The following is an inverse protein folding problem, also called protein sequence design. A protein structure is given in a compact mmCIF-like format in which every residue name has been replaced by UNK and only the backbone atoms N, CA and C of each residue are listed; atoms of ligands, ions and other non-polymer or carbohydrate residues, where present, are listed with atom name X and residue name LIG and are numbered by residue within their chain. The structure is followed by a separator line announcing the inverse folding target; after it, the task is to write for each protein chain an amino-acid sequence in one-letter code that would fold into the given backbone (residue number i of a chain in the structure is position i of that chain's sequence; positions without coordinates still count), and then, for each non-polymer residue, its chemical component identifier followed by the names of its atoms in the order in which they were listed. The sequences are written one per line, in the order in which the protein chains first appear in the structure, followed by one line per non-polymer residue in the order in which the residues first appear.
data_IF_081392691637
#
_entry.id   IF_081392691637
#
_cell.length_a   1.000
_cell.length_b   1.000
_cell.length_c   1.000
_cell.angle_alpha   90.00
_cell.angle_beta   90.00
_cell.angle_gamma   90.00
#
_symmetry.space_group_name_H-M   'P 1'
#
loop_
_entity.id
_entity.type
_entity.pdbx_description
1 polymer ?
#
# COMPACT_ATOMS: atom_id res chain seq x y z
N UNK A 1 14.08 5.45 15.75
CA UNK A 1 13.19 5.50 16.64
C UNK A 1 12.93 7.88 16.64
N UNK A 2 11.58 7.56 16.72
CA UNK A 2 11.07 9.77 16.15
C UNK A 2 11.06 10.13 17.88
N UNK A 3 11.89 11.07 18.27
CA UNK A 3 12.23 11.70 19.14
C UNK A 3 10.54 12.67 19.75
N UNK A 4 10.39 12.72 20.92
CA UNK A 4 9.18 13.32 21.16
C UNK A 4 9.16 14.64 20.63
N UNK A 5 10.39 15.76 20.38
CA UNK A 5 10.32 16.73 19.46
C UNK A 5 9.94 16.62 18.12
N UNK A 6 10.39 16.39 17.56
CA UNK A 6 10.24 15.36 16.18
C UNK A 6 9.04 15.13 16.18
N UNK A 7 8.19 14.08 17.42
CA UNK A 7 6.69 13.85 17.10
C UNK A 7 6.04 15.12 17.15
N UNK A 8 6.07 16.27 18.22
CA UNK A 8 5.13 17.29 18.31
C UNK A 8 4.95 17.72 17.35
N UNK A 9 6.38 18.53 16.76
CA UNK A 9 6.45 18.54 15.51
C UNK A 9 5.81 18.02 14.03
N UNK A 10 6.07 17.29 13.65
CA UNK A 10 4.94 16.37 12.60
C UNK A 10 3.41 16.48 13.32
N UNK A 11 2.99 16.02 14.50
CA UNK A 11 1.51 15.56 14.72
C UNK A 11 1.14 17.52 14.32
N UNK A 12 1.81 18.37 14.33
CA UNK A 12 1.13 19.77 14.18
C UNK A 12 1.10 19.53 12.91
N UNK A 13 1.66 18.80 11.65
CA UNK A 13 1.07 18.94 10.17
C UNK A 13 0.00 18.43 10.20
N UNK A 14 -0.93 17.56 11.23
CA UNK A 14 -2.00 16.67 11.10
C UNK A 14 -3.37 17.56 11.91
N UNK A 15 -3.78 18.23 11.29
CA UNK A 15 -5.18 18.82 11.95
C UNK A 15 -6.33 17.99 12.79
N UNK A 16 -6.14 16.69 11.88
CA UNK A 16 -7.45 15.74 12.75
C UNK A 16 -6.80 14.91 14.33
N UNK A 17 -5.47 14.94 14.77
CA UNK A 17 -5.02 15.07 15.73
C UNK A 17 -5.55 15.95 17.02
N UNK A 18 -6.00 16.98 16.39
CA UNK A 18 -6.68 17.75 17.71
C UNK A 18 -7.77 17.39 18.28
N UNK A 19 -8.78 16.26 17.26
CA UNK A 19 -10.02 16.27 17.19
C UNK A 19 -10.03 14.19 18.12
N UNK A 20 -9.11 13.58 17.16
CA UNK A 20 -9.06 12.02 17.12
C UNK A 20 -7.67 11.37 17.59
N UNK A 21 -7.75 10.16 18.44
CA UNK A 21 -6.84 9.59 18.18
C UNK A 21 -6.70 9.02 16.64
N UNK A 22 -6.03 9.18 16.01
CA UNK A 22 -6.45 8.31 14.69
C UNK A 22 -5.64 7.02 14.05
N UNK A 23 -5.84 6.30 14.43
CA UNK A 23 -5.27 4.40 14.29
C UNK A 23 -5.93 3.57 12.91
N UNK A 24 -6.33 4.64 11.85
CA UNK A 24 -6.72 3.78 10.80
C UNK A 24 -6.63 4.06 9.32
N UNK A 25 -4.96 4.66 9.24
CA UNK A 25 -4.10 5.08 8.30
C UNK A 25 -4.29 3.23 6.83
N UNK A 26 -4.13 2.17 7.53
CA UNK A 26 -4.83 0.62 7.07
C UNK A 26 -5.81 0.88 5.70
N UNK A 27 -7.06 1.79 6.18
CA UNK A 27 -8.23 1.82 5.29
C UNK A 27 -7.85 3.40 4.65
N UNK A 28 -7.49 4.46 5.30
CA UNK A 28 -7.23 5.83 4.54
C UNK A 28 -6.67 6.57 5.04
N UNK A 29 -5.91 7.24 4.77
CA UNK A 29 -4.84 8.38 5.80
C UNK A 29 -5.66 10.10 5.35
N UNK A 30 -5.53 10.67 6.61
CA UNK A 30 -5.79 11.91 6.52
C UNK A 30 -4.65 12.91 5.94
N UNK A 31 -4.99 13.84 4.90
CA UNK A 31 -3.87 14.67 4.02
C UNK A 31 -3.05 15.40 5.36
N UNK A 32 -1.75 15.62 5.20
CA UNK A 32 -0.89 16.48 5.91
C UNK A 32 -1.54 18.19 5.23
N UNK A 33 -1.54 18.73 5.88
CA UNK A 33 -1.40 20.75 5.95
C UNK A 33 -0.34 20.67 4.76
N UNK A 34 0.83 20.49 4.88
CA UNK A 34 1.49 20.57 3.66
C UNK A 34 0.99 20.02 2.17
N UNK A 35 0.44 18.18 2.01
CA UNK A 35 -0.22 18.05 1.31
C UNK A 35 -1.17 19.17 0.53
N UNK A 36 -2.64 19.31 1.16
CA UNK A 36 -3.18 20.21 1.28
C UNK A 36 -3.15 21.34 0.89
N UNK A 37 -1.78 22.14 1.45
CA UNK A 37 -1.86 23.35 0.48
C UNK A 37 -1.31 23.43 -0.80
N UNK A 38 -0.52 22.29 -1.18
CA UNK A 38 -0.41 21.74 -2.31
C UNK A 38 -1.10 21.75 -3.60
N UNK A 39 -2.10 21.19 -2.86
CA UNK A 39 -3.24 21.12 -3.69
C UNK A 39 -3.99 22.33 -4.18
N UNK A 40 -4.08 23.30 -3.14
CA UNK A 40 -4.94 24.68 -3.18
C UNK A 40 -4.20 25.59 -3.57
N UNK A 41 -3.04 25.17 -3.58
CA UNK A 41 -1.91 26.22 -4.92
C UNK A 41 -2.07 25.96 -6.07
N UNK A 42 -2.31 24.57 -6.57
CA UNK A 42 -2.60 24.25 -8.02
C UNK A 42 -3.95 24.38 -8.72
N UNK A 43 -5.29 24.77 -7.58
CA UNK A 43 -6.05 24.67 -8.07
C UNK A 43 -6.44 26.47 -8.28
N UNK A 44 -5.85 27.15 -7.17
CA UNK A 44 -5.34 28.14 -7.24
C UNK A 44 -5.07 28.66 -8.25
N UNK A 45 -3.83 28.34 -8.87
CA UNK A 45 -2.90 28.59 -10.59
C UNK A 45 -4.13 28.45 -11.49
N UNK A 46 -4.57 26.66 -11.69
CA UNK A 46 -5.43 26.26 -12.86
C UNK A 46 -6.72 27.56 -12.78
N UNK A 47 -7.58 27.67 -11.74
CA UNK A 47 -8.45 29.26 -11.59
C UNK A 47 -8.43 30.38 -12.04
N UNK A 48 -6.87 30.94 -11.70
CA UNK A 48 -6.74 32.14 -11.86
C UNK A 48 -5.75 32.81 -12.86
N UNK A 49 -4.59 31.67 -13.11
CA UNK A 49 -3.71 32.04 -13.66
C UNK A 49 -3.35 31.38 -15.08
N UNK A 50 -3.58 29.86 -15.26
CA UNK A 50 -4.02 29.69 -16.58
C UNK A 50 -5.06 28.49 -16.11
N UNK A 51 -5.66 28.06 -18.03
CA UNK A 51 -6.32 26.85 -17.85
C UNK A 51 -5.25 25.73 -17.79
N UNK A 52 -4.24 25.50 -18.64
CA UNK A 52 -3.48 25.35 -19.44
C UNK A 52 -2.06 25.42 -18.70
N UNK A 53 -1.74 24.36 -17.76
CA UNK A 53 -0.39 23.64 -17.28
C UNK A 53 0.36 22.94 -17.37
N UNK A 54 -0.05 22.38 -18.65
CA UNK A 54 0.62 20.69 -19.15
C UNK A 54 2.31 20.53 -18.67
N UNK A 55 3.25 21.84 -19.21
CA UNK A 55 3.93 21.71 -18.98
C UNK A 55 4.83 21.63 -17.70
N UNK A 56 3.80 22.31 -16.87
CA UNK A 56 4.62 22.77 -15.26
C UNK A 56 4.01 20.87 -15.09
N UNK A 57 2.96 20.51 -14.85
CA UNK A 57 2.59 19.17 -14.61
C UNK A 57 3.24 17.88 -14.94
N UNK A 58 4.14 18.16 -16.39
CA UNK A 58 4.71 17.13 -16.78
C UNK A 58 6.19 17.03 -15.90
N UNK A 59 6.31 18.38 -15.56
CA UNK A 59 7.90 18.26 -15.16
C UNK A 59 8.27 18.01 -13.43
N UNK A 60 6.60 18.30 -12.90
CA UNK A 60 6.11 17.87 -11.33
C UNK A 60 6.41 16.33 -11.18
N UNK A 61 5.60 15.87 -12.87
CA UNK A 61 5.22 14.45 -13.13
C UNK A 61 6.60 13.12 -12.81
N UNK A 62 7.30 14.29 -13.57
CA UNK A 62 8.29 13.65 -13.99
C UNK A 62 9.49 13.27 -12.66
N UNK A 63 9.36 14.41 -11.56
CA UNK A 63 10.11 14.59 -10.57
C UNK A 63 9.19 13.72 -9.10
N UNK A 64 8.10 13.63 -9.44
CA UNK A 64 7.32 12.91 -8.63
C UNK A 64 7.59 11.20 -9.15
N UNK A 65 7.93 10.54 -10.25
CA UNK A 65 8.39 9.52 -10.24
C UNK A 65 10.20 9.20 -10.19
N UNK A 66 10.44 10.17 -10.03
CA UNK A 66 11.85 10.16 -9.38
C UNK A 66 12.14 9.82 -7.33
N UNK A 67 10.75 10.44 -6.89
CA UNK A 67 10.63 10.38 -5.74
C UNK A 67 10.19 9.32 -5.45
N UNK A 68 9.32 8.58 -5.89
CA UNK A 68 8.72 7.26 -6.18
C UNK A 68 9.74 6.28 -6.17
N UNK A 69 10.46 6.50 -7.38
CA UNK A 69 11.51 5.50 -7.85
C UNK A 69 12.26 5.28 -6.10
N UNK A 70 12.73 6.45 -5.62
CA UNK A 70 13.75 6.14 -4.65
C UNK A 70 13.31 5.38 -3.39
N UNK A 71 11.98 5.77 -3.41
CA UNK A 71 11.33 5.06 -1.98
C UNK A 71 11.55 3.50 -2.40
N UNK A 72 11.39 2.83 -3.62
CA UNK A 72 11.12 1.22 -3.70
C UNK A 72 12.43 1.18 -3.78
N UNK A 73 13.77 2.27 -4.72
CA UNK A 73 14.85 1.46 -4.64
C UNK A 73 14.85 1.16 -6.26
N UNK A 74 14.40 2.47 -7.39
CA UNK A 74 14.13 1.75 -8.96
C UNK A 74 14.08 3.07 -9.45
N UNK A 75 14.33 2.90 -10.88
CA UNK A 75 14.17 4.10 -11.65
C UNK A 75 13.09 4.69 -11.80
N UNK A 76 12.83 6.09 -11.98
CA UNK A 76 11.79 6.76 -11.98
C UNK A 76 10.93 6.37 -13.86
N UNK A 77 11.98 5.99 -14.35
CA UNK A 77 11.29 5.26 -15.53
C UNK A 77 10.70 4.16 -15.66
N UNK A 78 10.58 3.19 -14.61
CA UNK A 78 9.96 2.25 -14.04
C UNK A 78 8.46 2.59 -13.73
N UNK A 79 8.04 3.53 -13.39
CA UNK A 79 6.60 4.04 -12.58
C UNK A 79 5.93 4.70 -13.74
N UNK A 80 4.88 3.91 -13.72
CA UNK A 80 3.40 4.07 -14.21
C UNK A 80 2.86 5.34 -13.21
N UNK A 81 1.43 6.08 -13.53
CA UNK A 81 0.99 6.43 -12.95
C UNK A 81 -0.71 5.84 -13.20
N UNK A 82 -1.17 5.57 -11.55
CA UNK A 82 -2.44 4.54 -12.09
C UNK A 82 -3.63 4.89 -10.80
N UNK A 83 -4.90 4.92 -11.45
CA UNK A 83 -5.86 5.48 -10.47
C UNK A 83 -5.77 4.71 -8.52
N UNK A 84 -5.33 3.64 -9.04
CA UNK A 84 -5.78 2.50 -7.49
C UNK A 84 -4.75 1.64 -7.64
N UNK A 85 -4.17 0.71 -6.47
CA UNK A 85 -3.85 -0.42 -6.60
C UNK A 85 -4.56 -1.68 -7.45
N UNK A 86 -5.79 -1.76 -7.87
CA UNK A 86 -6.67 -2.73 -8.49
C UNK A 86 -6.09 -2.61 -10.01
N UNK A 87 -6.55 -1.06 -10.45
CA UNK A 87 -6.09 -0.93 -11.77
C UNK A 87 -4.60 -1.02 -12.21
N UNK A 88 -3.26 -0.82 -11.25
CA UNK A 88 -1.88 -1.62 -11.76
C UNK A 88 -2.04 -2.79 -11.32
N UNK A 89 -2.68 -4.14 -10.93
CA UNK A 89 -2.75 -5.30 -11.11
C UNK A 89 -3.47 -5.87 -12.11
N UNK A 90 -4.53 -4.94 -12.61
CA UNK A 90 -5.27 -5.16 -13.73
C UNK A 90 -4.01 -5.27 -15.26
N UNK A 91 -3.32 -4.32 -14.97
CA UNK A 91 -2.56 -3.93 -16.13
C UNK A 91 -1.72 -5.25 -16.75
N UNK A 92 -1.30 -5.75 -15.61
CA UNK A 92 -0.45 -6.96 -15.26
C UNK A 92 -1.10 -8.29 -15.49
N UNK A 93 -2.69 -8.48 -14.88
CA UNK A 93 -2.71 -9.67 -15.23
C UNK A 93 -3.24 -9.85 -16.80
N UNK A 94 -4.39 -8.36 -17.24
CA UNK A 94 -4.41 -8.20 -18.75
C UNK A 94 -3.39 -8.19 -19.59
N UNK A 95 -2.44 -7.71 -19.51
CA UNK A 95 -1.19 -7.75 -20.47
C UNK A 95 -0.19 -8.92 -20.45
N UNK A 96 -0.14 -9.56 -19.84
CA UNK A 96 0.70 -10.80 -19.65
C UNK A 96 0.18 -12.16 -20.77
N UNK A 97 0.56 -13.08 -21.27
CA UNK A 97 0.49 -13.96 -22.81
C UNK A 97 0.71 -15.10 -21.80
N UNK A 98 -0.64 -14.88 -21.09
CA UNK A 98 -1.11 -16.31 -20.68
C UNK A 98 -1.91 -17.74 -21.64
N UNK A 99 -1.39 -19.00 -21.39
CA UNK A 99 -1.58 -19.77 -21.77
C UNK A 99 -2.97 -20.77 -20.90
N UNK A 100 -3.38 -22.00 -21.71
CA UNK A 100 -4.32 -22.77 -21.02
C UNK A 100 -3.83 -23.91 -20.05
N UNK A 101 -4.26 -23.30 -18.39
CA UNK A 101 -3.00 -24.56 -17.64
C UNK A 101 -2.59 -23.57 -16.93
N UNK A 102 -2.33 -22.48 -17.08
CA UNK A 102 -1.07 -21.59 -16.44
C UNK A 102 -1.47 -21.33 -15.16
N UNK A 103 -0.64 -21.24 -13.99
CA UNK A 103 -1.35 -21.10 -12.63
C UNK A 103 -1.18 -19.85 -11.84
N UNK A 104 -1.39 -19.45 -10.89
CA UNK A 104 -1.31 -18.21 -10.44
C UNK A 104 -1.67 -18.57 -9.02
N UNK A 105 -0.64 -18.03 -7.97
CA UNK A 105 -0.46 -18.45 -7.07
C UNK A 105 -1.27 -17.61 -5.65
N UNK A 106 -1.88 -17.27 -5.01
CA UNK A 106 -2.53 -15.92 -4.31
C UNK A 106 -2.80 -16.57 -2.69
N UNK A 107 -2.34 -15.75 -2.22
CA UNK A 107 -2.61 -16.14 -0.38
C UNK A 107 -4.24 -16.23 -0.12
N UNK A 108 -4.64 -16.69 0.61
CA UNK A 108 -6.36 -16.74 0.39
C UNK A 108 -6.85 -15.69 1.49
N UNK A 109 -5.63 -15.12 2.49
CA UNK A 109 -6.51 -13.82 3.22
C UNK A 109 -5.81 -12.42 2.23
N UNK A 110 -5.64 -12.39 0.81
CA UNK A 110 -5.25 -11.48 0.31
C UNK A 110 -6.58 -10.29 0.29
N UNK A 111 -6.23 -9.41 -0.27
CA UNK A 111 -7.61 -7.86 -0.28
C UNK A 111 -7.62 -8.18 -1.41
N UNK A 112 -9.46 -8.69 -1.90
CA UNK A 112 -10.01 -7.99 -2.92
C UNK A 112 -9.66 -7.72 -3.98
N UNK A 113 -8.87 -6.81 -4.07
CA UNK A 113 -7.78 -6.11 -5.26
C UNK A 113 -6.70 -6.66 -5.77
N UNK A 114 -5.93 -7.76 -5.08
CA UNK A 114 -5.74 -8.74 -5.31
C UNK A 114 -5.66 -9.66 -5.59
N UNK A 115 -6.91 -10.29 -5.45
CA UNK A 115 -7.41 -11.61 -5.88
C UNK A 115 -8.45 -11.34 -7.56
N UNK A 116 -9.43 -10.96 -7.71
CA UNK A 116 -10.48 -10.54 -8.53
C UNK A 116 -9.80 -10.21 -9.93
N UNK A 117 -8.83 -9.36 -10.51
CA UNK A 117 -8.05 -9.58 -11.36
C UNK A 117 -7.04 -10.85 -12.09
N UNK A 118 -6.84 -11.40 -10.91
CA UNK A 118 -6.21 -13.49 -11.17
C UNK A 118 -7.55 -13.67 -11.51
N UNK A 119 -8.49 -13.92 -10.85
CA UNK A 119 -9.67 -14.63 -11.16
C UNK A 119 -10.66 -14.36 -12.55
N UNK A 120 -10.22 -13.29 -12.73
CA UNK A 120 -10.94 -13.00 -14.18
C UNK A 120 -9.98 -13.82 -15.37
N UNK A 121 -9.20 -13.90 -15.38
CA UNK A 121 -8.37 -14.98 -16.37
C UNK A 121 -8.74 -15.91 -16.25
N UNK A 122 -9.28 -16.97 -15.38
CA UNK A 122 -10.54 -18.43 -15.26
C UNK A 122 -10.93 -18.40 -16.39
N UNK A 123 -11.89 -17.13 -17.12
CA UNK A 123 -11.82 -17.46 -18.57
C UNK A 123 -11.35 -17.72 -19.69
N UNK A 124 -9.62 -17.41 -19.68
CA UNK A 124 -9.13 -18.37 -20.74
C UNK A 124 -8.26 -19.22 -20.11
N UNK A 125 -8.52 -19.73 -19.49
CA UNK A 125 -7.94 -21.74 -18.57
C UNK A 125 -6.82 -21.11 -18.17
N UNK A 126 -6.56 -20.21 -17.16
CA UNK A 126 -5.56 -19.96 -16.18
C UNK A 126 -6.53 -20.29 -15.22
N UNK A 127 -5.32 -20.99 -13.89
CA UNK A 127 -5.77 -21.33 -13.07
C UNK A 127 -5.10 -20.65 -11.82
N UNK A 128 -6.43 -20.19 -10.37
CA UNK A 128 -6.01 -19.46 -9.63
C UNK A 128 -5.83 -20.57 -8.80
N UNK A 129 -4.90 -20.60 -7.67
CA UNK A 129 -4.47 -21.54 -6.83
C UNK A 129 -4.09 -20.90 -5.18
N UNK A 130 -5.21 -21.14 -4.77
CA UNK A 130 -5.50 -20.26 -3.08
C UNK A 130 -4.61 -21.23 -2.21
N UNK A 131 -3.62 -20.26 -1.37
CA UNK A 131 -2.48 -20.72 -0.63
C UNK A 131 -3.26 -21.09 0.69
N UNK A 132 -3.23 -21.40 1.84
CA UNK A 132 -3.50 -21.53 3.02
C UNK A 132 -2.38 -20.74 3.81
N UNK A 133 -2.81 -19.75 4.57
CA UNK A 133 -1.72 -19.22 5.32
C UNK A 133 -2.29 -18.87 6.74
N UNK A 134 -1.68 -19.87 7.41
CA UNK A 134 -2.43 -20.95 8.76
C UNK A 134 -1.19 -19.33 9.73
N UNK A 135 -0.84 -18.67 9.46
CA UNK A 135 0.83 -18.18 10.48
C UNK A 135 0.47 -16.71 10.49
N UNK A 136 -1.30 -16.15 9.13
CA UNK A 136 -1.29 -15.03 8.76
C UNK A 136 -0.89 -14.49 7.95
N UNK A 137 0.34 -15.09 7.11
CA UNK A 137 0.82 -14.65 5.75
C UNK A 137 1.26 -15.77 5.39
N UNK A 138 2.30 -15.57 4.48
CA UNK A 138 2.93 -16.61 2.95
C UNK A 138 4.35 -16.89 3.43
N UNK A 139 4.20 -17.93 4.14
CA UNK A 139 5.73 -18.38 4.57
C UNK A 139 7.01 -18.52 3.39
N UNK A 140 8.12 -18.50 3.44
CA UNK A 140 8.79 -18.83 1.84
C UNK A 140 8.78 -20.26 1.68
N UNK A 141 9.62 -21.14 2.68
CA UNK A 141 8.83 -22.81 2.65
C UNK A 141 7.74 -23.28 2.14
N UNK A 142 6.75 -22.40 2.53
CA UNK A 142 5.33 -22.77 1.86
C UNK A 142 5.18 -22.62 0.40
N UNK A 143 5.60 -21.47 0.14
CA UNK A 143 5.90 -20.75 -1.09
C UNK A 143 6.67 -22.06 -2.16
N UNK A 144 7.50 -22.18 -1.56
CA UNK A 144 8.65 -23.40 -1.83
C UNK A 144 7.67 -24.93 -1.98
N UNK A 145 7.48 -25.18 -1.47
CA UNK A 145 6.23 -26.11 -2.01
C UNK A 145 5.52 -26.62 -2.59
N UNK A 146 5.24 -24.99 -2.70
CA UNK A 146 3.42 -24.62 -3.63
C UNK A 146 3.51 -24.50 -4.85
N UNK A 147 5.26 -24.27 -5.67
CA UNK A 147 5.39 -23.93 -6.83
C UNK A 147 4.89 -25.57 -7.18
N UNK A 148 4.50 -25.43 -8.83
CA UNK A 148 4.65 -26.45 -9.85
C UNK A 148 5.19 -25.67 -11.51
N UNK A 149 5.72 -26.68 -11.93
CA UNK A 149 6.37 -26.35 -13.82
C UNK A 149 5.29 -25.59 -14.40
N UNK A 150 3.61 -25.71 -13.64
CA UNK A 150 2.55 -24.62 -14.23
C UNK A 150 2.53 -23.23 -13.67
N UNK A 151 3.12 -22.68 -12.25
CA UNK A 151 3.22 -21.97 -12.07
C UNK A 151 3.80 -20.90 -12.73
N UNK A 152 2.87 -19.61 -13.12
CA UNK A 152 3.96 -18.76 -13.93
C UNK A 152 3.91 -17.14 -12.99
N UNK A 153 3.16 -17.07 -12.04
CA UNK A 153 3.40 -15.97 -10.98
C UNK A 153 2.65 -16.28 -9.84
N UNK A 154 3.51 -15.68 -8.86
CA UNK A 154 2.97 -15.33 -7.50
C UNK A 154 2.23 -13.86 -7.22
N UNK A 155 0.95 -13.27 -6.81
CA UNK A 155 0.29 -11.94 -6.63
C UNK A 155 0.59 -12.30 -4.88
N UNK A 156 1.13 -11.27 -4.52
CA UNK A 156 1.40 -11.06 -2.66
C UNK A 156 1.29 -9.76 -2.56
N UNK A 157 0.66 -9.81 -1.17
CA UNK A 157 0.66 -7.97 -0.23
C UNK A 157 1.93 -8.32 0.43
N UNK A 158 2.74 -7.18 0.06
CA UNK A 158 3.77 -6.62 0.72
C UNK A 158 3.22 -6.57 2.38
N UNK A 159 2.45 -6.22 2.88
CA UNK A 159 1.61 -6.36 4.05
C UNK A 159 0.05 -7.10 3.98
N UNK A 160 0.00 -8.06 4.83
CA UNK A 160 -1.59 -8.69 4.53
C UNK A 160 -2.53 -7.45 5.51
N UNK A 161 -3.70 -7.55 4.69
CA UNK A 161 -4.79 -5.99 5.36
C UNK A 161 -5.42 -6.29 6.27
N UNK A 162 -5.45 -7.73 6.85
CA UNK A 162 -6.13 -8.00 8.04
C UNK A 162 -5.25 -8.52 9.19
N UNK A 163 -4.40 -9.19 9.20
CA UNK A 163 -3.41 -9.91 9.93
C UNK A 163 -2.13 -8.96 10.31
N UNK A 164 -1.88 -7.97 9.42
CA UNK A 164 -0.93 -7.38 9.49
C UNK A 164 0.43 -7.54 9.48
N UNK A 165 0.32 -9.17 8.74
CA UNK A 165 1.70 -9.98 8.64
C UNK A 165 2.67 -9.66 7.32
N UNK A 166 3.80 -8.78 7.77
CA UNK A 166 4.21 -8.18 6.77
C UNK A 166 5.25 -9.83 6.20
N UNK A 167 5.58 -9.75 5.06
CA UNK A 167 5.96 -10.90 4.24
C UNK A 167 7.77 -10.38 4.27
N UNK A 168 8.49 -11.92 4.05
CA UNK A 168 9.84 -11.64 3.71
C UNK A 168 10.01 -11.52 1.97
N UNK A 169 9.71 -10.17 1.53
CA UNK A 169 9.90 -10.02 0.51
C UNK A 169 10.80 -10.89 -0.56
N UNK A 170 11.74 -10.62 0.46
CA UNK A 170 13.42 -11.20 -0.30
C UNK A 170 13.52 -12.26 -0.60
N UNK A 171 13.68 -12.89 0.51
CA UNK A 171 13.47 -14.79 0.79
C UNK A 171 12.13 -14.44 -0.55
N UNK A 172 10.98 -14.64 -0.46
CA UNK A 172 10.07 -15.09 -1.73
C UNK A 172 10.19 -14.89 -2.99
N UNK A 173 11.21 -13.16 -3.20
CA UNK A 173 11.24 -13.34 -4.41
C UNK A 173 12.74 -13.86 -4.84
N UNK A 174 13.49 -14.35 -4.17
CA UNK A 174 14.60 -14.93 -4.64
C UNK A 174 13.87 -16.58 -5.11
N UNK A 175 13.22 -17.34 -4.32
CA UNK A 175 12.33 -18.39 -4.94
C UNK A 175 11.65 -18.10 -5.71
N UNK A 176 10.93 -17.30 -6.34
CA UNK A 176 9.95 -16.80 -7.28
C UNK A 176 11.29 -16.69 -8.81
N UNK A 177 12.52 -16.32 -8.47
CA UNK A 177 13.08 -16.18 -9.48
C UNK A 177 14.08 -17.12 -9.70
N UNK A 178 14.22 -17.95 -8.59
CA UNK A 178 15.08 -19.55 -9.04
C UNK A 178 14.10 -20.62 -9.87
N UNK A 179 13.07 -20.16 -9.73
CA UNK A 179 11.66 -21.05 -10.15
C UNK A 179 11.21 -20.57 -11.71
N UNK A 180 11.90 -19.14 -11.83
CA UNK A 180 11.23 -18.49 -13.17
C UNK A 180 9.44 -18.27 -12.63
N UNK A 181 9.23 -17.82 -11.63
CA UNK A 181 7.98 -17.53 -11.43
C UNK A 181 7.48 -15.41 -11.57
N UNK A 182 6.46 -15.20 -11.85
CA UNK A 182 6.63 -14.06 -11.96
C UNK A 182 6.52 -13.02 -10.77
N UNK A 183 6.87 -12.36 -9.84
CA UNK A 183 6.58 -12.07 -8.67
C UNK A 183 5.62 -10.70 -8.57
N UNK A 184 4.58 -10.67 -8.27
CA UNK A 184 3.54 -9.48 -8.66
C UNK A 184 3.14 -8.68 -6.99
N UNK A 185 3.55 -7.71 -6.31
CA UNK A 185 3.32 -7.47 -5.02
C UNK A 185 1.96 -6.15 -5.06
N UNK A 186 1.62 -6.48 -4.66
CA UNK A 186 0.53 -5.69 -3.93
C UNK A 186 1.13 -4.83 -2.56
N UNK A 187 1.51 -3.30 -3.15
CA UNK A 187 2.23 -2.70 -1.95
C UNK A 187 1.60 -1.49 -0.64
N UNK A 188 0.34 -1.38 -1.12
CA UNK A 188 -0.52 -0.72 -0.57
C UNK A 188 -0.55 -0.92 1.18
N UNK A 189 -0.07 -1.97 1.55
CA UNK A 189 0.00 -1.71 3.28
C UNK A 189 1.39 -1.86 3.66
N UNK A 190 2.63 -1.78 2.98
CA UNK A 190 3.97 -1.56 3.24
C UNK A 190 4.55 -0.55 2.43
N UNK A 191 4.51 0.26 1.48
CA UNK A 191 5.22 0.93 0.87
C UNK A 191 5.02 2.40 1.82
N UNK A 192 6.37 3.08 2.05
CA UNK A 192 6.12 4.34 2.43
C UNK A 192 6.28 3.83 4.22
N UNK A 193 6.35 2.84 4.56
CA UNK A 193 5.78 2.35 5.93
C UNK A 193 6.90 1.20 6.24
N UNK A 194 7.61 0.73 5.11
CA UNK A 194 8.43 -0.40 5.45
C UNK A 194 9.78 -0.12 4.40
N UNK A 195 10.47 -0.29 4.73
CA UNK A 195 11.83 -0.50 3.41
C UNK A 195 11.37 -1.28 2.63
N UNK A 196 11.86 -0.32 0.65
CA UNK A 196 11.35 -1.65 -0.16
C UNK A 196 12.56 -1.03 -1.42
N UNK A 197 13.00 -2.48 -1.26
CA UNK A 197 14.07 -2.21 -2.19
C UNK A 197 13.23 -3.56 -3.61
N UNK A 198 12.47 -3.04 -4.77
CA UNK A 198 12.20 -3.97 -5.92
C UNK A 198 13.14 -4.69 -6.39
N UNK A 199 14.40 -3.87 -6.54
CA UNK A 199 15.75 -4.52 -7.20
C UNK A 199 16.16 -6.36 -6.04
N UNK A 200 16.20 -5.75 -5.00
CA UNK A 200 16.81 -6.55 -3.90
C UNK A 200 16.17 -7.64 -4.21
N UNK A 201 14.31 -7.22 -4.22
CA UNK A 201 13.59 -8.47 -3.74
C UNK A 201 13.22 -8.92 -5.12
N UNK A 202 13.68 -8.70 -6.00
CA UNK A 202 12.88 -9.30 -7.60
C UNK A 202 12.01 -9.30 -7.63
N UNK A 203 11.18 -8.43 -7.26
CA UNK A 203 9.58 -8.07 -7.59
C UNK A 203 10.05 -7.20 -9.32
N UNK A 204 8.81 -8.33 -10.05
CA UNK A 204 8.48 -7.92 -11.26
C UNK A 204 7.64 -6.66 -11.62
N UNK A 205 6.64 -6.74 -10.65
CA UNK A 205 5.70 -5.11 -10.19
C UNK A 205 5.21 -5.06 -9.16
N UNK A 206 5.02 -3.94 -8.91
CA UNK A 206 4.41 -3.45 -7.65
C UNK A 206 3.65 -3.02 -7.74
N UNK A 207 2.11 -2.57 -7.21
CA UNK A 207 0.86 -1.91 -7.55
C UNK A 207 0.43 -1.03 -6.65
N UNK A 208 0.37 0.04 -6.30
CA UNK A 208 0.16 0.78 -4.95
C UNK A 208 -0.85 1.82 -5.08
N UNK A 209 -1.92 2.47 -4.14
CA UNK A 209 -2.41 3.33 -4.22
C UNK A 209 -2.37 4.36 -3.18
N UNK A 210 -2.21 5.40 -3.28
CA UNK A 210 -1.73 6.18 -2.29
C UNK A 210 -2.38 7.07 -0.98
N UNK A 211 -3.66 6.53 -1.59
CA UNK A 211 -3.97 7.43 -0.20
C UNK A 211 -4.44 6.50 1.61
N UNK A 212 -3.36 5.56 1.36
CA UNK A 212 -3.48 4.81 2.78
C UNK A 212 -2.11 5.14 3.36
N UNK A 213 -1.52 4.31 3.72
CA UNK A 213 -0.06 4.94 3.77
C UNK A 213 1.00 5.80 3.54
N UNK A 214 0.98 6.16 2.15
CA UNK A 214 1.27 7.25 1.78
C UNK A 214 1.08 8.98 1.76
N UNK A 215 -0.54 8.69 2.24
CA UNK A 215 -0.63 10.10 2.71
C UNK A 215 -1.58 10.84 1.54
N UNK A 216 -1.62 10.45 0.38
CA UNK A 216 -1.73 11.03 -0.84
C UNK A 216 -3.52 10.90 -0.93
N UNK A 217 -4.13 11.90 -2.17
CA UNK A 217 -5.31 11.38 -2.13
C UNK A 217 -5.66 10.37 -2.86
N UNK A 218 -6.91 10.30 -2.31
CA UNK A 218 -7.35 9.20 -3.67
C UNK A 218 -7.70 9.04 -4.70
N UNK A 219 -7.84 7.92 -5.57
CA UNK A 219 -7.71 8.16 -7.01
C UNK A 219 -6.68 8.75 -7.99
N UNK A 220 -5.12 8.40 -6.94
CA UNK A 220 -4.00 8.77 -7.53
C UNK A 220 -3.05 7.00 -6.50
N UNK A 221 -2.05 6.65 -7.63
CA UNK A 221 -1.15 6.11 -7.04
C UNK A 221 -0.11 5.49 -8.52
N UNK A 222 0.31 4.58 -8.41
CA UNK A 222 1.68 4.08 -9.26
C UNK A 222 2.05 2.69 -9.51
N UNK A 223 1.83 2.10 -10.47
CA UNK A 223 2.45 0.37 -10.72
C UNK A 223 3.88 1.00 -11.23
N UNK A 224 4.69 -0.01 -10.84
CA UNK A 224 6.19 -0.02 -10.81
C UNK A 224 6.46 -1.62 -11.47
N UNK A 225 6.98 -1.10 -12.96
CA UNK A 225 7.23 -2.64 -13.96
C UNK A 225 8.76 -2.76 -14.16
N UNK A 226 9.18 -3.96 -13.89
CA UNK A 226 10.66 -4.26 -13.95
C UNK A 226 11.30 -3.85 -15.71
N UNK A 227 12.04 -3.68 -15.69
CA UNK A 227 12.64 -4.05 -17.37
C UNK A 227 12.40 -5.49 -18.12
N UNK A 228 12.43 -6.67 -17.53
CA UNK A 228 12.22 -7.84 -17.79
C UNK A 228 11.03 -8.06 -18.39
N UNK A 229 10.28 -7.23 -17.02
CA UNK A 229 8.73 -7.88 -17.54
C UNK A 229 8.01 -6.52 -18.42
N UNK A 230 8.82 -5.51 -18.42
CA UNK A 230 8.16 -4.51 -19.48
C UNK A 230 8.18 -5.40 -21.48
N UNK A 231 9.55 -6.21 -21.21
CA UNK A 231 9.56 -6.77 -22.59
C UNK A 231 8.46 -7.79 -22.99
N UNK A 232 7.77 -8.14 -22.03
CA UNK A 232 6.44 -9.05 -22.24
C UNK A 232 5.13 -8.46 -22.03
N UNK A 233 5.17 -7.47 -21.15
CA UNK A 233 4.15 -7.42 -21.03
C UNK A 233 3.50 -5.88 -21.79
N UNK A 234 2.39 -6.59 -22.62
CA UNK A 234 1.19 -5.63 -23.41
C UNK A 234 0.42 -4.42 -22.88
N UNK A 235 0.54 -3.20 -22.82
CA UNK A 235 -0.48 -2.99 -22.79
C UNK A 235 -1.84 -3.35 -22.73
N UNK A 236 -3.10 -3.30 -21.93
CA UNK A 236 -4.24 -3.84 -21.87
C UNK A 236 -5.24 -2.62 -22.59
N UNK A 237 -4.98 -1.35 -22.09
CA UNK A 237 -5.37 0.14 -22.73
C UNK A 237 -4.37 0.98 -22.99
N UNK A 238 -4.98 1.33 -24.59
CA UNK A 238 -4.32 1.94 -25.12
C UNK A 238 -4.29 3.58 -24.38
N UNK A 239 -3.48 4.34 -24.41
CA UNK A 239 -3.94 6.09 -24.23
C UNK A 239 -2.88 6.89 -24.40
N UNK A 240 -3.03 7.57 -25.39
CA UNK A 240 -2.68 9.05 -25.56
C UNK A 240 -1.31 9.80 -24.95
N UNK A 241 -0.65 9.44 -23.71
CA UNK A 241 0.26 9.56 -23.22
C UNK A 241 1.28 8.45 -23.09
N UNK A 242 0.89 6.98 -23.48
CA UNK A 242 1.42 6.10 -23.37
C UNK A 242 2.54 5.61 -25.07
N UNK A 243 2.55 6.82 -25.38
CA UNK A 243 3.06 7.42 -26.27
C UNK A 243 4.62 7.50 -26.76
N UNK A 244 5.46 7.71 -27.52
CA UNK A 244 6.97 8.42 -27.52
C UNK A 244 7.01 9.95 -27.44
N UNK A 245 5.79 9.95 -28.35
CA UNK A 245 5.76 11.68 -28.95
C UNK A 245 4.10 11.99 -28.43
N UNK A 246 3.73 12.14 -27.16
CA UNK A 246 2.20 12.90 -26.99
C UNK A 246 1.79 13.89 -27.39
N UNK A 247 3.15 14.37 -27.65
CA UNK A 247 2.83 15.97 -28.45
C UNK A 247 2.38 16.31 -29.60
N UNK A 248 2.50 15.25 -30.18
CA UNK A 248 1.75 15.02 -31.38
C UNK A 248 0.61 14.22 -31.89
N UNK A 249 -0.71 15.39 -31.67
CA UNK A 249 -1.45 14.87 -31.49
C UNK A 249 -2.18 14.23 -32.97
N UNK A 250 -1.85 14.46 -33.73
CA UNK A 250 -2.56 13.82 -35.32
C UNK A 250 -1.34 13.38 -35.96
N UNK A 251 -0.18 12.85 -35.53
CA UNK A 251 0.43 11.77 -35.65
C UNK A 251 0.16 10.39 -35.36
N UNK A 252 -0.58 9.28 -35.54
CA UNK A 252 -1.49 8.12 -34.83
C UNK A 252 -0.22 7.25 -34.87
N UNK A 253 0.81 6.17 -36.28
CA UNK A 253 1.23 5.71 -36.31
C UNK A 253 2.86 5.94 -35.38
N UNK A 254 2.42 6.14 -33.56
CA UNK A 254 3.13 5.82 -33.49
C UNK A 254 3.99 4.74 -32.49
N UNK A 255 5.25 4.73 -32.28
CA UNK A 255 5.31 3.52 -31.00
C UNK A 255 5.09 3.45 -29.76
N UNK A 256 5.10 2.76 -29.10
CA UNK A 256 4.56 2.87 -27.34
C UNK A 256 6.11 3.58 -26.76
N UNK A 257 5.63 4.25 -25.54
CA UNK A 257 6.71 4.68 -25.06
C UNK A 257 7.83 3.55 -24.41
N UNK A 258 8.99 4.15 -24.84
CA UNK A 258 10.18 3.19 -23.99
C UNK A 258 10.35 2.87 -22.48
N UNK A 259 9.66 3.70 -21.75
CA UNK A 259 9.42 3.30 -19.96
C UNK A 259 8.26 3.26 -20.06
N UNK A 260 7.95 3.14 -18.38
CA UNK A 260 6.37 2.22 -17.78
C UNK A 260 5.10 3.92 -18.27
N UNK A 261 5.64 4.36 -19.10
CA UNK A 261 4.23 5.34 -19.66
C UNK A 261 3.18 5.05 -20.34
N UNK A 262 4.06 4.14 -21.13
CA UNK A 262 2.78 3.08 -21.81
C UNK A 262 1.91 2.21 -21.57
N UNK A 263 1.75 2.31 -19.90
CA UNK A 263 0.80 1.35 -19.32
C UNK A 263 -0.36 2.70 -19.12
N UNK A 264 0.42 4.37 -19.21
CA UNK A 264 -0.61 5.62 -19.17
C UNK A 264 -1.82 5.82 -19.76
N UNK A 265 -3.07 5.65 -19.26
CA UNK A 265 -4.49 5.70 -20.50
C UNK A 265 -4.24 6.93 -20.80
N UNK A 266 -4.27 8.36 -19.97
CA UNK A 266 -3.91 9.48 -20.12
C UNK A 266 -4.28 10.44 -19.25
N UNK A 267 -5.03 11.40 -18.74
CA UNK A 267 -5.42 12.43 -17.92
C UNK A 267 -5.35 11.58 -16.54
N UNK A 268 -4.49 11.96 -15.59
CA UNK A 268 -4.37 11.28 -14.43
C UNK A 268 -4.65 12.37 -13.24
N UNK A 269 -5.42 12.22 -11.89
CA UNK A 269 -5.78 13.35 -11.19
C UNK A 269 -4.46 14.51 -10.93
N UNK A 270 -4.19 15.15 -11.86
CA UNK A 270 -3.16 16.28 -11.73
C UNK A 270 -3.12 16.87 -10.45
N UNK A 271 -3.68 17.42 -9.66
CA UNK A 271 -4.43 18.18 -8.56
C UNK A 271 -3.54 16.72 -7.14
N UNK A 272 -3.43 15.60 -7.75
CA UNK A 272 -2.94 14.47 -6.69
C UNK A 272 -1.36 14.96 -6.89
N UNK A 273 0.04 15.26 -7.57
CA UNK A 273 0.57 15.59 -7.99
C UNK A 273 1.18 16.24 -7.23
N UNK A 274 1.06 17.51 -6.89
CA UNK A 274 1.90 18.29 -5.84
C UNK A 274 1.51 17.72 -4.84
N UNK A 275 0.02 17.05 -3.92
CA UNK A 275 0.22 16.75 -2.48
C UNK A 275 0.97 15.14 -2.59
N UNK A 276 1.38 14.56 -3.26
CA UNK A 276 2.16 13.59 -3.64
C UNK A 276 3.91 13.61 -3.32
N UNK A 277 4.18 15.38 -3.99
CA UNK A 277 5.17 15.60 -3.60
C UNK A 277 5.66 15.92 -2.25
N UNK A 278 4.78 16.92 -2.09
CA UNK A 278 4.73 17.17 -0.79
C UNK A 278 4.64 15.66 0.79
N UNK A 279 3.88 15.02 0.18
CA UNK A 279 3.96 13.81 1.15
C UNK A 279 5.36 12.96 0.97
N UNK A 280 5.82 12.48 -0.17
CA UNK A 280 7.31 11.91 0.02
C UNK A 280 8.27 12.72 0.00
N UNK A 281 8.38 14.19 0.22
CA UNK A 281 9.30 15.08 0.68
C UNK A 281 8.86 15.02 2.47
N UNK A 282 8.27 14.80 2.65
CA UNK A 282 7.65 14.52 4.36
C UNK A 282 8.03 13.47 4.87
N UNK A 283 8.33 11.82 4.32
CA UNK A 283 8.33 10.89 4.41
C UNK A 283 10.08 10.85 4.60
N UNK A 284 10.70 11.64 3.31
CA UNK A 284 12.72 11.53 3.33
C UNK A 284 12.55 12.43 4.10
N UNK A 285 12.09 13.29 4.78
CA UNK A 285 12.61 14.13 5.85
C UNK A 285 12.14 13.62 7.65
N UNK A 286 11.68 12.77 7.84
CA UNK A 286 11.20 11.87 8.46
C UNK A 286 12.09 10.23 8.63
N UNK A 287 12.50 9.63 7.30
CA UNK A 287 13.07 8.84 7.36
C UNK A 287 12.51 7.44 7.51
N UNK A 288 12.35 6.50 6.18
CA UNK A 288 11.62 5.71 5.89
C UNK A 288 11.96 4.53 7.21
N UNK A 289 12.79 4.37 7.38
CA UNK A 289 13.50 3.19 8.74
C UNK A 289 12.93 3.72 9.84
N UNK A 290 13.38 5.07 10.10
CA UNK A 290 12.45 5.62 11.34
C UNK A 290 10.92 5.38 12.00
N UNK A 291 10.32 5.24 10.35
CA UNK A 291 9.09 5.05 10.41
C UNK A 291 8.93 3.79 11.30
N UNK A 292 9.35 2.82 10.05
CA UNK A 292 9.20 1.56 10.10
C UNK A 292 9.36 0.92 12.25
N UNK A 293 10.62 1.44 12.53
CA UNK A 293 11.19 1.48 13.73
C UNK A 293 10.15 2.29 14.88
N UNK A 294 9.51 2.81 14.83
CA UNK A 294 8.48 3.93 15.34
C UNK A 294 7.15 3.06 15.37
N UNK A 295 6.65 2.70 14.22
CA UNK A 295 5.29 1.68 14.29
C UNK A 295 5.52 0.32 14.60
N UNK A 296 6.64 0.04 14.82
CA UNK A 296 6.81 -1.66 15.76
C UNK A 296 6.69 -1.56 17.11
N UNK A 297 7.54 -0.43 17.75
CA UNK A 297 7.51 -0.02 18.84
C UNK A 297 6.02 0.03 19.36
N UNK A 298 5.15 0.99 18.67
CA UNK A 298 4.06 1.27 19.37
C UNK A 298 2.98 -0.32 19.22
N UNK A 299 3.27 -0.31 18.15
CA UNK A 299 2.32 -1.85 18.40
C UNK A 299 2.91 -3.36 18.90
N UNK A 300 4.30 -2.90 19.33
CA UNK A 300 4.45 -3.68 20.36
C UNK A 300 4.35 -3.37 21.35
N UNK A 301 4.06 -2.08 22.09
CA UNK A 301 3.49 -1.87 23.30
C UNK A 301 1.95 -2.46 23.44
N UNK A 302 1.20 -1.73 22.23
CA UNK A 302 -0.12 -2.28 21.79
C UNK A 302 -0.54 -4.00 22.11
N UNK A 303 0.46 -4.54 21.60
CA UNK A 303 0.16 -6.26 21.69
C UNK A 303 0.16 -7.13 22.93
N UNK A 304 0.99 -6.03 23.94
CA UNK A 304 1.50 -6.77 24.68
C UNK A 304 0.50 -6.32 26.04
N UNK A 305 -0.02 -4.99 26.03
CA UNK A 305 -1.52 -4.63 26.49
C UNK A 305 -2.37 -5.38 26.20
N UNK A 306 -2.39 -5.25 25.07
CA UNK A 306 -3.42 -6.44 24.64
C UNK A 306 -3.71 -7.62 25.35
N UNK A 307 -2.60 -8.48 25.87
CA UNK A 307 -2.52 -9.91 26.24
C UNK A 307 -2.88 -9.79 27.67
N UNK A 308 -2.03 -8.73 28.16
CA UNK A 308 -2.57 -8.53 29.55
C UNK A 308 -3.90 -8.33 30.09
N UNK A 309 -4.25 -7.45 29.05
CA UNK A 309 -6.06 -7.43 29.17
C UNK A 309 -7.25 -8.37 28.96
N UNK A 310 -6.24 -9.49 28.22
CA UNK A 310 -6.98 -10.93 28.18
C UNK A 310 -7.21 -10.98 26.26
N UNK A 311 -7.01 -9.99 26.06
CA UNK A 311 -7.75 -10.00 24.55
C UNK A 311 -7.33 -10.93 23.25
N UNK A 312 -7.89 -11.40 22.78
CA UNK A 312 -7.58 -12.42 21.32
C UNK A 312 -6.87 -11.16 20.22
N UNK A 313 -5.80 -12.00 20.35
CA UNK A 313 -4.70 -11.47 18.92
C UNK A 313 -5.09 -11.86 18.02
N UNK A 314 -5.24 -11.76 16.27
CA UNK A 314 -5.76 -11.78 15.35
C UNK A 314 -3.80 -11.90 14.83
N UNK A 315 -3.70 -10.80 14.82
CA UNK A 315 -2.18 -10.28 14.40
C UNK A 315 -0.85 -11.23 14.99
N UNK A 316 0.04 -11.93 14.03
CA UNK A 316 0.93 -12.69 14.53
C UNK A 316 1.99 -12.00 15.34
N UNK A 317 2.21 -12.19 16.64
CA UNK A 317 2.61 -11.56 18.03
C UNK A 317 4.08 -11.22 17.38
N UNK A 318 5.04 -12.51 16.65
CA UNK A 318 5.90 -12.48 16.38
C UNK A 318 6.80 -11.10 15.88
N UNK A 319 7.59 -10.55 16.70
CA UNK A 319 8.38 -9.71 15.77
C UNK A 319 8.93 -9.19 14.68
N UNK A 320 9.39 -10.71 14.43
CA UNK A 320 9.66 -10.82 12.84
C UNK A 320 8.99 -10.23 11.38
N UNK A 321 7.74 -10.72 11.49
CA UNK A 321 6.85 -10.51 10.64
C UNK A 321 5.34 -9.15 11.27
N UNK A 322 6.05 -8.15 12.19
CA UNK A 322 5.07 -7.38 12.57
C UNK A 322 5.55 -6.28 11.95
N UNK A 323 4.29 -5.39 11.04
CA UNK A 323 3.84 -4.02 10.38
C UNK A 323 3.30 -3.33 11.46
N UNK A 324 2.46 -2.00 10.22
CA UNK A 324 1.95 -1.14 11.06
C UNK A 324 0.72 -1.48 11.26
N UNK A 325 -0.08 -2.61 11.16
CA UNK A 325 -1.17 -3.08 11.83
C UNK A 325 -1.27 -3.80 12.72
N UNK A 326 -2.55 -4.00 13.57
CA UNK A 326 -2.94 -5.00 15.07
C UNK A 326 -4.46 -5.15 14.24
N UNK A 327 -4.93 -6.40 14.45
CA UNK A 327 -6.32 -6.99 14.51
C UNK A 327 -6.59 -7.57 15.76
N UNK A 328 -6.91 -7.28 16.55
CA UNK A 328 -7.71 -8.08 17.80
C UNK A 328 -9.35 -8.39 17.85
N UNK A 329 -9.83 -9.23 18.97
CA UNK A 329 -10.82 -9.00 19.35
C UNK A 329 -11.25 -9.83 20.96
N UNK A 330 -12.13 -8.83 21.57
CA UNK A 330 -12.45 -9.90 23.15
C UNK A 330 -12.44 -11.20 22.75
N UNK A 331 -12.45 -11.85 24.02
CA UNK A 331 -12.43 -13.32 24.07
C UNK A 331 -14.08 -13.06 23.52
N UNK A 332 -15.01 -13.05 23.96
CA UNK A 332 -16.52 -13.03 23.83
C UNK A 332 -16.66 -12.01 22.67
N UNK A 333 -16.58 -13.03 21.18
CA UNK A 333 -17.08 -12.49 19.78
C UNK A 333 -18.04 -11.10 19.57
N UNK A 334 -18.87 -11.55 20.50
CA UNK A 334 -20.28 -10.33 20.46
C UNK A 334 -19.72 -9.32 20.99
N UNK A 335 -19.04 -8.88 21.75
CA UNK A 335 -18.43 -7.51 22.85
C UNK A 335 -17.29 -6.92 21.53
N UNK A 336 -16.75 -7.21 20.15
CA UNK A 336 -16.27 -6.65 19.61
C UNK A 336 -16.77 -5.90 18.81
N UNK A 337 -18.17 -5.36 18.27
CA UNK A 337 -18.84 -4.30 17.90
C UNK A 337 -19.30 -2.87 18.76
N UNK A 338 -20.21 -3.55 20.20
CA UNK A 338 -19.64 -3.06 21.41
C UNK A 338 -18.78 -1.81 21.43
N UNK A 339 -17.36 -2.74 21.87
CA UNK A 339 -16.01 -2.28 22.34
C UNK A 339 -15.48 -0.97 20.88
N UNK A 340 -15.77 -1.87 19.71
CA UNK A 340 -15.78 -0.53 18.67
C UNK A 340 -16.42 0.96 18.65
N UNK A 341 -17.80 0.78 18.62
CA UNK A 341 -18.79 1.80 19.09
C UNK A 341 -18.07 2.43 20.49
N UNK A 342 -18.10 1.99 20.84
CA UNK A 342 -17.30 2.45 22.70
C UNK A 342 -15.64 3.53 22.00
N UNK A 343 -14.76 2.49 21.66
CA UNK A 343 -13.65 3.77 20.85
C UNK A 343 -14.28 5.10 20.37
N UNK A 344 -15.12 4.30 19.27
CA UNK A 344 -15.66 5.70 18.22
C UNK A 344 -16.25 6.90 19.20
N UNK A 345 -17.17 6.18 19.83
CA UNK A 345 -17.84 7.81 21.10
C UNK A 345 -16.78 8.36 21.83
N UNK A 346 -15.79 8.03 22.48
CA UNK A 346 -14.45 8.28 22.96
C UNK A 346 -13.22 9.20 21.89
N UNK A 347 -13.64 9.41 20.43
CA UNK A 347 -13.11 9.77 19.63
C UNK A 347 -11.75 8.64 19.09
N UNK A 348 -11.38 7.69 19.30
CA UNK A 348 -10.74 6.98 18.32
C UNK A 348 -11.22 6.61 16.78
N UNK A 349 -10.40 6.63 16.45
CA UNK A 349 -10.94 6.45 15.15
C UNK A 349 -9.77 5.08 14.20
N UNK A 350 -10.32 4.11 14.28
CA UNK A 350 -9.93 2.38 13.81
C UNK A 350 -11.16 2.12 13.13
N UNK A 351 -10.23 0.72 12.78
CA UNK A 351 -11.12 0.05 11.45
C UNK A 351 -11.81 -1.23 12.58
N UNK A 352 -13.30 -1.78 12.23
CA UNK A 352 -13.87 -2.97 12.31
C UNK A 352 -14.02 -3.43 11.30
N UNK A 353 -13.09 -4.95 10.75
CA UNK A 353 -13.06 -5.82 9.61
C UNK A 353 -13.92 -7.18 10.08
N UNK A 354 -14.57 -7.47 9.18
CA UNK A 354 -15.69 -8.85 10.06
C UNK A 354 -15.55 -8.78 11.04
N UNK A 355 -15.46 -9.71 12.26
CA UNK A 355 -15.64 -9.47 13.78
C UNK A 355 -14.19 -9.08 13.82
N UNK A 356 -13.23 -8.35 13.94
CA UNK A 356 -12.11 -8.21 14.63
C UNK A 356 -11.86 -6.38 14.33
N UNK A 357 -11.19 -5.66 15.55
CA UNK A 357 -11.07 -4.08 15.32
C UNK A 357 -9.38 -4.46 14.92
N UNK A 358 -9.48 -3.29 14.36
CA UNK A 358 -8.01 -3.07 13.47
C UNK A 358 -7.36 -1.63 14.00
N UNK A 359 -6.32 -1.67 14.11
CA UNK A 359 -5.74 -0.36 14.84
C UNK A 359 -4.58 -0.49 13.01
N UNK A 360 -4.24 0.93 12.87
CA UNK A 360 -3.20 1.51 12.31
C UNK A 360 -2.44 2.41 12.16
N UNK A 361 -1.50 2.90 13.34
CA UNK A 361 -0.93 4.18 13.72
C UNK A 361 0.20 4.71 12.58
N UNK A 362 0.58 5.61 12.63
CA UNK A 362 1.50 6.18 11.50
C UNK A 362 2.51 7.03 12.67
N UNK A 363 3.56 7.66 11.79
CA UNK A 363 4.42 8.28 12.59
C UNK A 363 4.66 9.54 13.32
N UNK A 364 3.61 10.18 13.33
CA UNK A 364 2.89 11.30 14.19
C UNK A 364 2.12 10.89 15.42
N UNK A 365 1.19 9.29 15.65
CA UNK A 365 1.21 8.56 16.61
C UNK A 365 1.98 8.69 17.88
N UNK A 366 1.39 9.03 18.86
CA UNK A 366 2.44 8.86 20.32
C UNK A 366 2.12 7.79 21.04
N UNK A 367 3.05 7.47 21.49
CA UNK A 367 3.14 6.20 22.75
C UNK A 367 1.85 6.49 23.46
N UNK A 368 1.60 7.85 24.27
CA UNK A 368 0.83 8.19 25.20
C UNK A 368 -0.96 8.10 24.75
N UNK A 369 -0.91 8.04 23.63
CA UNK A 369 -2.28 8.08 22.42
C UNK A 369 -2.41 6.28 22.47
N UNK A 370 -1.60 5.81 22.40
CA UNK A 370 -1.65 3.88 21.72
C UNK A 370 -2.31 3.62 24.13
N UNK A 371 -1.60 4.04 24.75
CA UNK A 371 -1.77 4.13 26.29
C UNK A 371 -3.13 4.14 26.78
N UNK A 372 -3.46 6.08 26.21
CA UNK A 372 -4.86 5.92 26.30
C UNK A 372 -6.10 4.66 25.63
N UNK A 373 -5.83 4.52 24.61
CA UNK A 373 -6.43 3.78 23.78
C UNK A 373 -6.67 1.83 24.82
N UNK A 374 -5.49 1.93 25.34
CA UNK A 374 -5.42 0.51 26.12
C UNK A 374 -5.79 0.84 27.56
N UNK A 375 -6.22 1.70 27.96
CA UNK A 375 -6.59 2.45 29.39
C UNK A 375 -8.73 2.38 28.84
N UNK A 376 -8.55 2.85 27.80
CA UNK A 376 -10.43 2.88 27.25
C UNK A 376 -10.33 1.47 27.16
N UNK A 377 -9.99 0.45 26.39
CA UNK A 377 -10.38 -0.95 26.05
C UNK A 377 -10.48 -2.09 27.77
N UNK A 378 -9.37 -1.48 28.77
CA UNK A 378 -9.20 -1.75 29.72
C UNK A 378 -10.55 -1.65 30.72
N UNK A 379 -10.97 -0.21 30.68
CA UNK A 379 -12.39 0.40 31.18
C UNK A 379 -13.83 -0.62 30.42
N UNK A 380 -13.68 -0.48 29.10
CA UNK A 380 -14.98 -1.17 29.38
C UNK A 380 -15.20 -3.03 29.34
N UNK A 381 -13.64 -3.47 28.95
CA UNK A 381 -13.83 -5.12 29.58
C UNK A 381 -14.32 -5.28 31.54
N UNK A 382 -13.66 -3.94 32.21
CA UNK A 382 -13.76 -4.39 33.37
C UNK A 382 -15.35 -3.65 33.67
N UNK A 383 -16.01 -3.60 32.55
CA UNK A 383 -17.45 -3.07 32.76
C UNK A 383 -18.54 -4.09 32.49
N UNK A 384 -17.96 -4.82 31.16
CA UNK A 384 -18.22 -5.99 30.48
C UNK A 384 -18.37 -7.10 31.14
N UNK A 385 -17.56 -7.27 32.34
CA UNK A 385 -17.16 -8.30 33.25
C UNK A 385 -18.60 -8.28 34.23
#
# INVERSE_FOLDING_TARGET
MISPEDLEKYRQLFPITRKFIYLNHAATSPLSTRALAAIQQYLLERSELMGDNWELIAEKSRYLRELIGRLINADGNRIAFVPNTNTGLNIVAAGLPWQTGDEILVPEMEFPSNVYPWLNLEKQGVRVRFLPVPSGGLEPEQLRNAITPKTKLLALSSVEFLSGYAHDLKSIGQICREHGVRFIVDGIQGTGVIPMDVNEYHIDALANGGHKWLMWPQGFGFLYVSEPLQEFLKPAYGGWTGVEHPEQFLNYPQELSNDARRFETGGYMSAAVPAAIAALQLFFEVGISRIYEHLRKLNGIFINGLKDLGLRLFTNPNPAVRSGIVSFYPEERQQTEPLYKYLEENRVRLSLRGNMLRIAPHFYTGEAEINRVLDMIETFVKKAR
#
